data_IF_030329203285
#
_entry.id   IF_030329203285
#
_cell.length_a   1.000
_cell.length_b   1.000
_cell.length_c   1.000
_cell.angle_alpha   90.00
_cell.angle_beta   90.00
_cell.angle_gamma   90.00
#
_symmetry.space_group_name_H-M   'P 1'
#
loop_
_entity.id
_entity.type
_entity.pdbx_description
1 polymer ?
#
# COMPACT_ATOMS: atom_id res chain seq x y z
N UNK A 1 5.45 -18.95 7.91
CA UNK A 1 6.45 -18.13 8.00
C UNK A 1 6.86 -18.25 6.25
N UNK A 2 6.89 -18.96 5.18
CA UNK A 2 7.80 -18.67 4.27
C UNK A 2 6.66 -17.51 3.21
N UNK A 3 5.57 -17.32 3.50
CA UNK A 3 4.91 -16.61 2.91
C UNK A 3 5.35 -15.10 2.60
N UNK A 4 5.85 -14.57 4.40
CA UNK A 4 6.45 -13.44 4.92
C UNK A 4 7.52 -13.40 4.21
N UNK A 5 8.79 -14.31 4.11
CA UNK A 5 9.71 -14.42 3.44
C UNK A 5 9.73 -13.72 2.38
N UNK A 6 8.96 -14.81 1.49
CA UNK A 6 9.02 -14.68 -0.25
C UNK A 6 8.36 -13.18 0.15
N UNK A 7 7.19 -13.02 0.74
CA UNK A 7 7.10 -11.07 0.40
C UNK A 7 8.25 -10.30 0.14
N UNK A 8 9.18 -10.23 1.37
CA UNK A 8 9.89 -9.39 1.49
C UNK A 8 11.36 -9.62 0.81
N UNK A 9 11.44 -10.71 0.34
CA UNK A 9 12.20 -10.91 -0.81
C UNK A 9 11.60 -10.35 -2.54
N UNK A 10 10.65 -10.50 -2.38
CA UNK A 10 10.58 -9.51 -3.42
C UNK A 10 10.12 -7.85 -3.11
N UNK A 11 9.74 -7.40 -1.94
CA UNK A 11 10.30 -5.64 -1.53
C UNK A 11 11.37 -5.97 -1.81
N UNK A 12 12.43 -6.54 -1.47
CA UNK A 12 13.82 -6.36 -1.56
C UNK A 12 14.58 -6.12 -3.01
N UNK A 13 13.62 -7.11 -3.79
CA UNK A 13 14.52 -6.75 -4.97
C UNK A 13 13.52 -5.64 -5.88
N UNK A 14 12.28 -5.23 -5.45
CA UNK A 14 11.66 -3.86 -6.04
C UNK A 14 12.91 -2.62 -5.90
N UNK A 15 13.22 -2.52 -3.99
CA UNK A 15 14.33 -1.32 -3.54
C UNK A 15 15.86 -1.63 -4.64
N UNK A 16 16.09 -2.86 -4.71
CA UNK A 16 17.30 -3.08 -5.60
C UNK A 16 17.42 -2.28 -6.93
N UNK A 17 15.85 -2.09 -7.41
CA UNK A 17 15.79 -2.02 -8.88
C UNK A 17 15.46 -0.69 -8.44
N UNK A 18 15.68 0.21 -7.34
CA UNK A 18 14.84 1.27 -7.31
C UNK A 18 13.76 1.93 -7.33
N UNK A 19 12.88 0.87 -7.10
CA UNK A 19 11.50 1.36 -6.90
C UNK A 19 10.74 1.42 -5.61
N UNK A 20 9.93 1.75 -5.22
CA UNK A 20 9.39 2.28 -4.55
C UNK A 20 8.14 1.87 -4.69
N UNK A 21 7.09 0.49 -4.29
CA UNK A 21 5.85 0.17 -4.15
C UNK A 21 4.99 0.96 -4.36
N UNK A 22 4.73 1.30 -2.74
CA UNK A 22 3.51 3.01 -2.38
C UNK A 22 2.85 2.01 -1.78
N UNK A 23 1.91 0.63 -2.01
CA UNK A 23 0.98 0.50 -1.30
C UNK A 23 1.47 -1.53 -1.34
N UNK A 24 2.62 -1.67 -0.22
CA UNK A 24 2.40 -2.91 0.36
C UNK A 24 1.22 -3.34 1.25
N UNK A 25 0.31 -4.21 0.76
CA UNK A 25 -0.90 -4.66 1.49
C UNK A 25 -0.85 -6.15 1.16
N UNK A 26 -1.43 -6.86 2.11
CA UNK A 26 -1.83 -8.60 1.98
C UNK A 26 -2.46 -8.10 1.31
N UNK A 27 -3.46 -7.37 0.32
CA UNK A 27 -4.10 -7.44 -0.52
C UNK A 27 -3.56 -7.39 -2.11
N UNK A 28 -2.39 -7.00 -2.21
CA UNK A 28 -1.20 -6.81 -3.35
C UNK A 28 -0.60 -7.72 -3.60
N UNK A 29 -0.82 -9.28 -2.20
CA UNK A 29 0.21 -9.99 -2.56
C UNK A 29 -0.44 -11.33 -3.14
N UNK A 30 -0.78 -11.74 -4.16
CA UNK A 30 -0.78 -12.88 -4.73
C UNK A 30 -0.27 -13.80 -4.54
N UNK A 31 -1.22 -15.57 -4.20
CA UNK A 31 -0.56 -16.55 -3.80
C UNK A 31 -1.04 -17.62 -5.02
N UNK A 32 0.17 -18.50 -5.29
CA UNK A 32 -0.21 -19.26 -6.44
C UNK A 32 0.90 -20.57 -6.69
N UNK A 33 0.89 -21.63 -6.47
CA UNK A 33 1.77 -22.77 -6.88
C UNK A 33 2.95 -22.68 -5.21
N UNK A 34 2.54 -22.18 -4.16
CA UNK A 34 3.41 -22.28 -3.24
C UNK A 34 4.07 -21.08 -3.02
N UNK A 35 3.60 -20.35 -4.39
CA UNK A 35 4.82 -18.79 -4.11
C UNK A 35 3.71 -17.55 -3.91
N UNK A 36 4.54 -16.48 -3.42
CA UNK A 36 4.17 -15.08 -3.59
C UNK A 36 4.80 -14.32 -4.11
N UNK A 37 3.89 -13.43 -5.31
CA UNK A 37 4.22 -13.11 -6.10
C UNK A 37 3.71 -10.95 -5.59
N UNK A 38 4.22 -10.30 -5.76
CA UNK A 38 3.40 -8.90 -5.39
C UNK A 38 3.45 -8.17 -6.80
N UNK A 39 1.93 -7.36 -6.27
CA UNK A 39 1.38 -7.14 -7.73
C UNK A 39 0.43 -5.51 -7.31
N UNK A 40 0.08 -5.10 -8.36
CA UNK A 40 -0.86 -3.62 -8.28
C UNK A 40 0.55 -2.53 -8.36
N UNK A 41 1.18 -2.28 -9.37
CA UNK A 41 2.38 -1.55 -9.01
C UNK A 41 1.78 -0.22 -9.43
N UNK A 42 0.59 0.30 -9.89
CA UNK A 42 -0.32 1.65 -10.28
C UNK A 42 -0.04 2.84 -9.20
N UNK A 43 0.71 2.38 -8.08
CA UNK A 43 1.28 3.66 -6.96
C UNK A 43 2.82 3.82 -7.48
N UNK A 44 3.53 2.74 -7.74
CA UNK A 44 4.92 2.93 -7.90
C UNK A 44 5.63 3.83 -7.81
N UNK A 45 6.77 3.88 -7.91
CA UNK A 45 7.92 5.11 -8.28
C UNK A 45 8.80 5.07 -8.14
N UNK A 46 9.72 5.43 -9.30
CA UNK A 46 11.04 5.32 -9.76
C UNK A 46 11.87 6.05 -8.81
N UNK A 47 13.21 5.63 -8.09
CA UNK A 47 14.11 6.15 -6.87
C UNK A 47 14.04 5.82 -6.14
N UNK A 48 14.70 6.20 -4.75
CA UNK A 48 14.84 5.81 -3.65
C UNK A 48 14.37 6.84 -2.56
N UNK A 49 13.65 7.48 -2.94
CA UNK A 49 12.74 8.73 -2.32
C UNK A 49 12.16 9.70 -3.43
N UNK A 50 10.63 9.68 -2.65
CA UNK A 50 9.72 10.68 -3.63
C UNK A 50 9.02 11.21 -2.68
N UNK A 51 9.04 12.37 -3.22
CA UNK A 51 8.44 13.37 -2.44
C UNK A 51 6.86 13.87 -3.29
N UNK A 52 5.75 14.00 -2.24
CA UNK A 52 4.59 14.39 -2.92
C UNK A 52 4.37 15.33 -3.36
N UNK A 53 3.37 15.50 -3.80
CA UNK A 53 2.92 17.15 -4.18
C UNK A 53 2.31 17.73 -3.26
N UNK A 54 2.05 18.78 -2.59
CA UNK A 54 1.43 18.79 -1.75
C UNK A 54 -0.34 19.15 -1.96
N UNK A 55 -0.66 19.64 -3.60
CA UNK A 55 -1.95 19.68 -4.14
C UNK A 55 -2.80 18.40 -4.29
N UNK A 56 -1.84 16.94 -3.98
CA UNK A 56 -2.37 15.66 -4.37
C UNK A 56 -3.05 15.01 -3.45
N UNK A 57 -4.28 14.84 -3.72
CA UNK A 57 -5.07 13.85 -2.20
C UNK A 57 -4.57 12.54 -2.09
N UNK A 58 -3.68 12.33 -0.88
CA UNK A 58 -3.62 11.21 -0.43
C UNK A 58 -4.08 11.05 0.57
N UNK A 59 -4.36 9.19 0.76
CA UNK A 59 -4.97 8.64 1.79
C UNK A 59 -4.52 8.95 3.03
N UNK A 60 -4.29 10.28 3.86
CA UNK A 60 -3.51 10.22 5.03
C UNK A 60 -3.88 9.43 6.60
N UNK A 61 -4.76 8.43 6.44
CA UNK A 61 -5.37 7.79 7.36
C UNK A 61 -3.97 6.51 7.06
N UNK A 62 -3.82 6.71 6.22
CA UNK A 62 -2.66 4.88 5.23
C UNK A 62 -1.86 5.12 5.13
N UNK A 63 -0.99 6.94 5.68
CA UNK A 63 0.62 6.72 5.59
C UNK A 63 0.94 6.81 6.70
N UNK A 64 2.28 6.55 6.59
CA UNK A 64 3.25 6.03 7.87
C UNK A 64 3.58 7.45 8.28
N UNK A 65 4.09 7.73 9.67
CA UNK A 65 4.21 8.55 10.37
C UNK A 65 4.75 9.55 10.17
N UNK A 66 6.36 8.75 9.39
CA UNK A 66 7.34 9.21 8.77
C UNK A 66 6.85 10.13 7.29
N UNK A 67 6.18 9.70 6.46
CA UNK A 67 5.31 10.20 5.23
C UNK A 67 4.65 11.40 5.70
N UNK A 68 3.95 11.43 6.56
CA UNK A 68 3.27 12.24 7.31
C UNK A 68 4.25 13.37 7.61
N UNK A 69 5.19 13.44 8.28
CA UNK A 69 5.88 14.43 8.84
C UNK A 69 6.86 15.17 7.83
N UNK A 70 7.00 14.21 6.70
CA UNK A 70 8.41 14.59 5.45
C UNK A 70 7.62 14.99 4.11
N UNK A 71 6.07 14.62 3.94
CA UNK A 71 5.30 14.03 2.99
C UNK A 71 6.41 13.58 1.83
N UNK A 72 7.22 12.65 1.88
CA UNK A 72 8.05 11.75 1.19
C UNK A 72 7.70 10.57 1.68
N UNK A 73 7.86 9.43 0.80
CA UNK A 73 8.02 8.32 0.91
C UNK A 73 9.96 7.91 0.47
N UNK A 74 10.10 6.89 0.97
CA UNK A 74 11.63 6.47 0.44
C UNK A 74 11.08 4.44 0.79
N UNK A 75 12.26 3.71 0.34
CA UNK A 75 12.12 2.35 0.06
C UNK A 75 11.94 1.96 1.93
N UNK A 76 12.39 2.61 2.88
CA UNK A 76 11.88 2.04 3.92
C UNK A 76 10.79 2.20 4.49
N UNK A 77 10.13 3.35 3.95
CA UNK A 77 8.63 3.42 4.21
C UNK A 77 7.53 1.88 3.48
N UNK A 78 7.97 2.06 2.51
CA UNK A 78 7.47 0.51 2.22
C UNK A 78 7.99 -1.22 2.50
N UNK A 79 9.26 -0.93 3.01
CA UNK A 79 9.83 -2.42 3.95
C UNK A 79 8.59 -2.41 4.99
N UNK A 80 8.43 -0.90 6.06
CA UNK A 80 8.25 -0.88 7.44
C UNK A 80 6.33 -1.24 7.18
N UNK A 81 6.20 -2.71 8.07
CA UNK A 81 5.00 -2.82 8.17
C UNK A 81 3.65 -1.85 8.49
N UNK A 82 3.01 -0.66 8.22
CA UNK A 82 2.23 0.19 8.80
C UNK A 82 1.09 0.28 8.30
N UNK A 83 0.53 -0.65 6.75
CA UNK A 83 -0.59 -0.60 6.45
C UNK A 83 -1.53 -1.85 7.19
N UNK A 84 -1.70 -2.05 8.27
CA UNK A 84 -2.21 -3.11 8.63
C UNK A 84 -2.90 -2.31 9.90
N UNK A 85 -3.84 -1.47 9.72
CA UNK A 85 -4.78 -1.16 11.15
C UNK A 85 -6.09 -0.86 10.35
N UNK A 86 -6.98 -1.59 10.46
CA UNK A 86 -8.29 -1.55 11.15
C UNK A 86 -9.80 -0.97 9.42
N UNK A 87 -10.00 -2.22 8.95
CA UNK A 87 -11.39 -2.11 8.29
C UNK A 87 -11.47 -2.33 9.66
N UNK A 88 -12.63 -1.74 10.41
CA UNK A 88 -13.60 -2.04 11.68
C UNK A 88 -15.09 -1.58 10.87
N UNK A 89 -15.89 -2.07 10.10
CA UNK A 89 -17.09 -1.90 10.16
C UNK A 89 -18.15 -0.58 10.27
N UNK A 90 -17.91 0.16 8.74
CA UNK A 90 -19.71 0.12 9.01
C UNK A 90 -20.19 0.18 7.67
N UNK A 91 -20.20 -0.32 6.75
CA UNK A 91 -21.57 -0.50 5.65
C UNK A 91 -22.70 -0.74 6.41
N UNK A 92 -23.57 0.22 6.88
CA UNK A 92 -24.77 0.87 7.17
C UNK A 92 -25.17 1.51 5.84
N UNK A 93 -26.02 0.43 5.43
CA UNK A 93 -26.38 0.40 4.13
C UNK A 93 -27.12 1.38 3.31
N UNK A 94 -26.86 2.04 1.90
CA UNK A 94 -27.47 2.80 1.84
C UNK A 94 -28.58 2.15 0.81
N UNK A 95 -29.60 2.42 1.90
CA UNK A 95 -31.12 1.58 1.22
C UNK A 95 -31.53 3.17 0.44
N UNK A 96 -31.39 2.90 -0.82
CA UNK A 96 -31.91 3.61 -2.26
C UNK A 96 -33.49 3.99 -1.46
N UNK A 97 -34.47 4.50 -1.36
CA UNK A 97 -35.39 5.17 -1.44
C UNK A 97 -35.99 5.70 -2.59
N UNK A 98 -36.00 4.54 -3.48
CA UNK A 98 -36.93 5.21 -4.97
C UNK A 98 -38.26 4.59 -4.65
N UNK A 99 -39.19 5.35 -4.94
CA UNK A 99 -40.88 5.02 -5.08
C UNK A 99 -41.46 5.90 -4.52
N UNK A 100 -41.99 7.12 -5.52
CA UNK A 100 -42.90 7.05 -6.12
C UNK A 100 -44.25 7.30 -4.59
N UNK A 101 -45.28 8.46 -4.73
CA UNK A 101 -46.59 8.80 -5.39
C UNK A 101 -45.90 10.27 -5.79
#
# INVERSE_FOLDING_TARGET
MEMCCQAAWGIEYLHFKSVIHCDIAARNCLYGDGKVKISDFGLTREGETYKMDPHCRVPIRWLAPEVLRTASYSQKTDSTEQQTAVQSRSKKGKSKKKSKN
#
